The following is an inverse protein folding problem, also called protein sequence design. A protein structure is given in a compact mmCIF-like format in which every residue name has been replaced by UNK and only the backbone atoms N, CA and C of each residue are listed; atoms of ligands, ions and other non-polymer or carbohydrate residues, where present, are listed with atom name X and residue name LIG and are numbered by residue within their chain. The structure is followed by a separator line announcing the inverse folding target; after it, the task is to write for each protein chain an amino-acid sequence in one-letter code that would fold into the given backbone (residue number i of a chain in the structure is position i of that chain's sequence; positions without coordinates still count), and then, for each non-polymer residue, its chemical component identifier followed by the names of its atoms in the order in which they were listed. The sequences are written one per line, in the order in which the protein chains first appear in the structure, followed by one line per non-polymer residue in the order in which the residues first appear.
data_IF_887930538249
#
_entry.id   IF_887930538249
#
_cell.length_a   1.000
_cell.length_b   1.000
_cell.length_c   1.000
_cell.angle_alpha   90.00
_cell.angle_beta   90.00
_cell.angle_gamma   90.00
#
_symmetry.space_group_name_H-M   'P 1'
#
loop_
_entity.id
_entity.type
_entity.pdbx_description
1 polymer ?
#
# COMPACT_ATOMS: atom_id res chain seq x y z
N UNK A 1 0.99 -5.52 18.82
CA UNK A 1 2.18 -4.05 18.43
C UNK A 1 1.11 -3.65 17.00
N UNK A 2 1.29 -2.47 16.75
CA UNK A 2 0.05 -2.30 15.63
C UNK A 2 1.75 -0.88 15.50
N UNK A 3 1.66 -1.03 14.05
CA UNK A 3 2.76 0.07 13.19
C UNK A 3 2.13 1.32 12.24
N UNK A 4 2.27 2.33 12.03
CA UNK A 4 1.57 3.26 10.82
C UNK A 4 2.67 3.71 10.60
N UNK A 5 2.71 3.71 8.98
CA UNK A 5 3.74 3.95 7.90
C UNK A 5 2.67 5.10 6.76
N UNK A 6 3.87 5.69 6.47
CA UNK A 6 3.44 6.32 5.33
C UNK A 6 4.10 6.11 4.03
N UNK A 7 3.23 5.43 2.51
CA UNK A 7 3.81 4.99 0.92
C UNK A 7 3.71 5.74 0.17
N UNK A 8 4.66 6.31 -0.52
CA UNK A 8 5.04 7.27 -1.53
C UNK A 8 4.65 6.04 -2.74
N UNK A 9 3.51 6.44 -3.50
CA UNK A 9 3.29 6.05 -4.16
C UNK A 9 4.32 6.18 -5.77
N UNK A 10 5.19 7.07 -5.64
CA UNK A 10 6.13 7.24 -6.88
C UNK A 10 7.05 7.37 -6.79
N UNK A 11 7.49 6.17 -5.37
CA UNK A 11 8.94 5.57 -5.23
C UNK A 11 9.18 4.48 -6.41
N UNK A 12 10.01 4.67 -7.12
CA UNK A 12 10.35 3.41 -7.98
C UNK A 12 10.81 2.24 -7.44
N UNK A 13 11.88 2.51 -5.98
CA UNK A 13 12.71 1.75 -5.54
C UNK A 13 12.38 0.60 -4.35
N UNK A 14 11.34 1.43 -3.58
CA UNK A 14 11.44 0.10 -2.64
C UNK A 14 9.72 -0.34 -2.89
N UNK A 15 10.20 -2.03 -3.04
CA UNK A 15 8.68 -2.60 -3.59
C UNK A 15 8.39 -2.99 -2.08
N UNK A 16 7.04 -3.11 -2.14
CA UNK A 16 6.05 -3.71 -0.73
C UNK A 16 6.73 -5.10 0.03
N UNK A 17 7.82 -5.98 -1.02
CA UNK A 17 7.68 -6.94 -0.81
C UNK A 17 9.36 -6.56 -0.42
N UNK A 18 10.24 -5.99 -0.95
CA UNK A 18 11.49 -5.39 -0.44
C UNK A 18 11.39 -5.03 1.46
N UNK A 19 10.30 -4.24 1.46
CA UNK A 19 10.12 -3.24 2.73
C UNK A 19 9.45 -4.27 3.39
N UNK A 20 8.90 -5.22 3.44
CA UNK A 20 8.49 -6.07 4.17
C UNK A 20 9.91 -7.34 4.47
N UNK A 21 10.69 -7.57 3.70
CA UNK A 21 11.64 -7.92 3.76
C UNK A 21 12.94 -7.51 5.13
N UNK A 22 12.96 -6.40 5.04
CA UNK A 22 13.56 -5.52 5.82
C UNK A 22 13.01 -5.50 7.29
N UNK A 23 11.60 -5.94 7.32
CA UNK A 23 10.90 -5.16 8.23
C UNK A 23 10.95 -6.92 9.08
N UNK A 24 10.98 -8.07 8.40
CA UNK A 24 11.31 -9.59 8.75
C UNK A 24 12.73 -8.87 9.73
N UNK A 25 13.56 -9.11 9.07
CA UNK A 25 14.94 -9.27 9.16
C UNK A 25 15.16 -8.20 10.46
N UNK A 26 14.81 -6.59 10.56
CA UNK A 26 15.13 -5.86 11.85
C UNK A 26 14.19 -6.22 12.74
N UNK A 27 12.74 -6.79 12.91
CA UNK A 27 12.27 -7.20 14.10
C UNK A 27 12.89 -8.58 14.18
N UNK A 28 13.45 -9.21 13.67
CA UNK A 28 13.49 -11.23 13.66
C UNK A 28 12.31 -11.64 13.51
N UNK A 29 11.29 -11.40 13.11
CA UNK A 29 10.03 -11.99 12.76
C UNK A 29 10.18 -13.68 12.02
N UNK A 30 9.64 -13.96 12.76
CA UNK A 30 8.98 -15.71 11.46
C UNK A 30 8.68 -15.20 9.68
N UNK A 31 9.14 -15.66 8.73
CA UNK A 31 9.29 -15.66 7.65
C UNK A 31 8.21 -15.78 7.14
N UNK A 32 6.76 -16.31 8.03
CA UNK A 32 5.46 -16.42 7.33
C UNK A 32 5.02 -14.78 7.46
N UNK A 33 5.93 -13.76 8.20
CA UNK A 33 5.11 -12.77 8.13
C UNK A 33 5.46 -11.76 7.00
N UNK A 34 6.45 -12.27 6.03
CA UNK A 34 6.81 -11.40 4.99
C UNK A 34 5.05 -11.06 4.18
N UNK A 35 4.70 -12.44 3.71
CA UNK A 35 3.33 -12.31 2.63
C UNK A 35 2.23 -11.86 3.25
N UNK A 36 2.02 -11.77 4.79
CA UNK A 36 0.87 -10.97 5.00
C UNK A 36 1.47 -9.52 5.31
N UNK A 37 2.24 -8.95 5.77
CA UNK A 37 3.21 -7.23 5.44
C UNK A 37 2.60 -7.08 4.38
N UNK A 38 3.46 -8.10 3.20
CA UNK A 38 3.36 -7.50 1.89
C UNK A 38 1.81 -7.69 1.23
N UNK A 39 1.07 -8.38 1.58
CA UNK A 39 -0.02 -8.66 1.14
C UNK A 39 -1.34 -6.91 1.74
N UNK A 40 -0.77 -6.84 2.49
CA UNK A 40 -1.52 -5.82 3.86
C UNK A 40 -0.99 -4.32 3.08
N UNK A 41 -0.06 -3.69 2.85
CA UNK A 41 0.35 -3.20 1.73
C UNK A 41 -0.48 -3.16 0.69
N UNK A 42 -0.17 -4.01 -0.23
CA UNK A 42 -1.09 -3.97 -1.32
C UNK A 42 -2.37 -4.02 -1.51
N UNK A 43 -2.80 -4.02 -0.70
CA UNK A 43 -4.37 -4.11 -0.55
C UNK A 43 -4.59 -2.52 -0.35
N UNK A 44 -3.99 -2.13 0.93
CA UNK A 44 -4.37 -0.81 0.82
C UNK A 44 -3.96 0.87 0.00
N UNK A 45 -2.87 0.37 -1.08
CA UNK A 45 -2.52 1.03 -2.46
C UNK A 45 -3.53 0.42 -3.27
N UNK A 46 -3.98 -0.68 -3.16
CA UNK A 46 -5.33 -1.00 -4.51
C UNK A 46 -6.22 -0.35 -4.16
N UNK A 47 -6.88 -0.23 -2.50
CA UNK A 47 -8.01 0.43 -2.23
C UNK A 47 -7.50 1.99 -2.69
N UNK A 48 -6.63 2.33 -2.17
CA UNK A 48 -6.39 3.83 -2.47
C UNK A 48 -6.56 4.01 -4.02
N UNK A 49 -5.69 3.30 -5.28
CA UNK A 49 -5.73 3.44 -6.32
C UNK A 49 -7.40 3.95 -6.80
N UNK A 50 -8.45 2.71 -6.53
CA UNK A 50 -9.67 2.06 -6.51
C UNK A 50 -10.64 3.80 -6.39
N UNK A 51 -10.41 4.03 -4.71
CA UNK A 51 -11.17 5.14 -4.30
C UNK A 51 -10.53 6.38 -5.16
N UNK A 52 -8.97 6.76 -5.34
CA UNK A 52 -8.55 7.61 -6.44
C UNK A 52 -9.72 7.47 -7.81
N UNK A 53 -9.43 6.63 -8.40
CA UNK A 53 -9.94 6.43 -10.04
C UNK A 53 -11.54 6.60 -9.68
N UNK A 54 -12.30 6.75 -8.74
CA UNK A 54 -13.91 6.94 -8.23
C UNK A 54 -13.84 7.96 -8.55
N UNK A 55 -13.21 8.72 -7.24
CA UNK A 55 -13.25 10.38 -7.70
C UNK A 55 -13.39 11.47 -8.65
N UNK A 56 -12.11 10.66 -9.31
CA UNK A 56 -11.87 11.10 -10.41
C UNK A 56 -12.94 11.30 -11.23
N UNK A 57 -13.73 10.18 -11.44
CA UNK A 57 -15.06 9.75 -12.49
C UNK A 57 -16.18 10.20 -11.95
N UNK A 58 -16.40 10.37 -10.59
CA UNK A 58 -17.24 11.46 -10.14
C UNK A 58 -17.51 12.84 -10.33
N UNK A 59 -16.03 13.20 -10.04
CA UNK A 59 -16.05 14.37 -10.34
C UNK A 59 -16.06 14.79 -11.40
N UNK A 60 -16.24 14.52 -12.50
CA UNK A 60 -16.22 14.86 -14.30
C UNK A 60 -17.67 14.52 -14.34
N UNK A 61 -18.25 13.52 -13.67
CA UNK A 61 -19.77 13.47 -14.10
C UNK A 61 -20.46 14.63 -13.02
N UNK A 62 -19.83 15.18 -12.47
CA UNK A 62 -20.93 16.36 -11.97
C UNK A 62 -20.49 17.42 -12.56
N UNK A 63 -19.80 17.88 -13.18
CA UNK A 63 -19.13 18.74 -13.99
C UNK A 63 -20.17 18.86 -15.63
N UNK A 64 -20.69 17.81 -15.41
CA UNK A 64 -21.52 17.52 -17.03
C UNK A 64 -22.97 18.09 -17.15
N UNK A 65 -23.63 18.47 -15.80
CA UNK A 65 -24.70 19.01 -15.88
C UNK A 65 -24.94 20.45 -15.61
#
# INVERSE_FOLDING_TARGET
FRDTLVWNLNDPVITPEHFAQTVVEDYALAQSYHGLITKSIQEQLSDYKAHTATLDAEYYSSDAV
#
